data_IF_041257085470
#
_entry.id   IF_041257085470
#
_cell.length_a   1.000
_cell.length_b   1.000
_cell.length_c   1.000
_cell.angle_alpha   90.00
_cell.angle_beta   90.00
_cell.angle_gamma   90.00
#
_symmetry.space_group_name_H-M   'P 1'
#
loop_
_entity.id
_entity.type
_entity.pdbx_description
1 polymer ?
#
# COMPACT_ATOMS: atom_id res chain seq x y z
N UNK A 1 -23.58 -22.49 31.29
CA UNK A 1 -25.22 -23.18 30.67
C UNK A 1 -25.91 -21.75 30.96
N UNK A 2 -26.34 -20.90 29.57
CA UNK A 2 -27.42 -20.17 30.34
C UNK A 2 -28.46 -20.31 28.63
N UNK A 3 -29.44 -21.03 28.97
CA UNK A 3 -31.10 -21.31 28.67
C UNK A 3 -31.24 -20.21 27.59
N UNK A 4 -31.14 -20.02 26.04
CA UNK A 4 -32.37 -19.62 25.62
C UNK A 4 -33.43 -20.00 25.70
N UNK A 5 -34.40 -19.08 26.05
CA UNK A 5 -35.89 -19.41 25.43
C UNK A 5 -36.16 -19.10 24.33
N UNK A 6 -37.20 -19.98 23.27
CA UNK A 6 -37.44 -19.82 21.60
C UNK A 6 -38.45 -19.26 22.33
N UNK A 7 -38.98 -17.71 22.23
CA UNK A 7 -40.86 -17.79 21.52
C UNK A 7 -40.99 -18.09 20.51
N UNK A 8 -42.05 -18.54 19.68
CA UNK A 8 -42.54 -19.26 18.42
C UNK A 8 -43.70 -18.12 18.17
N UNK A 9 -43.37 -17.17 17.39
CA UNK A 9 -44.40 -16.41 16.85
C UNK A 9 -44.68 -17.17 15.51
N UNK A 10 -46.10 -17.51 15.29
CA UNK A 10 -46.53 -18.15 14.11
C UNK A 10 -46.92 -17.31 12.75
N UNK A 11 -45.67 -16.83 11.78
CA UNK A 11 -45.72 -16.42 10.53
C UNK A 11 -46.72 -17.14 9.44
N UNK A 12 -47.92 -16.18 8.79
CA UNK A 12 -48.43 -16.94 8.17
C UNK A 12 -47.30 -16.73 6.33
N UNK A 13 -47.12 -17.91 5.83
CA UNK A 13 -45.78 -18.27 4.91
C UNK A 13 -46.52 -17.86 3.81
N UNK A 14 -46.29 -16.25 2.87
CA UNK A 14 -46.11 -16.38 1.70
C UNK A 14 -45.11 -17.00 0.90
N UNK A 15 -44.91 -18.10 0.62
CA UNK A 15 -44.05 -18.42 -0.35
C UNK A 15 -43.74 -17.59 -1.53
N UNK A 16 -43.26 -16.82 -1.44
CA UNK A 16 -42.51 -16.00 -2.48
C UNK A 16 -41.19 -17.53 -3.08
N UNK A 17 -40.90 -17.69 -4.08
CA UNK A 17 -40.07 -18.57 -4.65
C UNK A 17 -38.35 -18.26 -3.83
N UNK A 18 -37.91 -18.38 -2.61
CA UNK A 18 -36.25 -18.11 -2.78
C UNK A 18 -35.83 -19.02 -3.73
N UNK A 19 -35.24 -18.21 -4.58
CA UNK A 19 -34.36 -19.12 -6.01
C UNK A 19 -33.01 -19.00 -4.77
N UNK A 20 -32.84 -20.99 -4.52
CA UNK A 20 -31.93 -20.94 -3.50
C UNK A 20 -30.77 -20.17 -3.90
N UNK A 21 -29.87 -20.03 -3.35
CA UNK A 21 -28.62 -19.26 -3.77
C UNK A 21 -27.38 -20.67 -3.89
N UNK A 22 -26.59 -21.00 -4.67
CA UNK A 22 -25.71 -22.29 -4.81
C UNK A 22 -24.11 -21.55 -4.82
N UNK A 23 -23.35 -22.77 -4.82
CA UNK A 23 -21.60 -22.52 -4.60
C UNK A 23 -21.31 -21.86 -6.05
N UNK A 24 -22.10 -22.02 -7.46
CA UNK A 24 -21.83 -21.68 -8.43
C UNK A 24 -22.11 -19.48 -8.56
N UNK A 25 -22.99 -19.07 -7.77
CA UNK A 25 -23.43 -18.12 -7.41
C UNK A 25 -21.84 -17.24 -6.75
N UNK A 26 -21.39 -18.31 -5.95
CA UNK A 26 -20.45 -17.87 -4.81
C UNK A 26 -19.20 -17.45 -5.80
N UNK A 27 -18.83 -18.60 -6.97
CA UNK A 27 -17.78 -18.47 -7.52
C UNK A 27 -17.75 -17.46 -8.42
N UNK A 28 -19.45 -17.13 -9.01
CA UNK A 28 -19.37 -16.03 -9.85
C UNK A 28 -19.45 -14.09 -9.29
N UNK A 29 -19.59 -14.11 -8.07
CA UNK A 29 -19.36 -12.72 -6.97
C UNK A 29 -18.07 -12.76 -7.02
N UNK A 30 -17.50 -14.07 -6.65
CA UNK A 30 -15.82 -13.65 -6.32
C UNK A 30 -15.61 -13.56 -7.43
N UNK A 31 -15.31 -13.92 -8.50
CA UNK A 31 -14.82 -13.64 -9.73
C UNK A 31 -15.11 -12.27 -9.95
N UNK A 32 -16.36 -12.07 -10.07
CA UNK A 32 -16.80 -10.86 -10.59
C UNK A 32 -15.89 -9.21 -9.60
N UNK A 33 -15.67 -9.71 -7.98
CA UNK A 33 -15.09 -8.69 -7.30
C UNK A 33 -13.73 -8.90 -7.92
N UNK A 34 -13.40 -10.01 -7.71
CA UNK A 34 -11.99 -10.15 -8.34
C UNK A 34 -11.53 -9.12 -10.00
N UNK A 35 -12.51 -9.74 -10.95
CA UNK A 35 -12.15 -8.60 -12.01
C UNK A 35 -12.37 -7.13 -11.93
N UNK A 36 -12.98 -6.64 -10.65
CA UNK A 36 -13.08 -5.53 -10.77
C UNK A 36 -11.75 -4.96 -9.81
N UNK A 37 -11.69 -5.54 -9.22
CA UNK A 37 -10.23 -5.13 -8.05
C UNK A 37 -9.15 -4.84 -9.11
N UNK A 38 -8.52 -5.75 -9.77
CA UNK A 38 -7.33 -5.68 -10.94
C UNK A 38 -7.74 -4.58 -12.46
N UNK A 39 -9.08 -4.49 -12.60
CA UNK A 39 -9.54 -3.21 -13.03
C UNK A 39 -8.56 -2.28 -13.56
N UNK A 40 -8.30 -1.97 -14.51
CA UNK A 40 -7.23 -0.51 -14.85
C UNK A 40 -8.18 0.40 -14.92
N UNK A 41 -9.91 0.72 -14.86
CA UNK A 41 -11.34 1.32 -15.32
C UNK A 41 -10.28 2.47 -14.08
N UNK A 42 -10.59 3.73 -14.50
CA UNK A 42 -10.60 5.12 -13.62
C UNK A 42 -11.71 4.32 -12.45
N UNK A 43 -11.45 4.75 -11.28
CA UNK A 43 -12.58 4.99 -10.20
C UNK A 43 -14.29 5.58 -10.74
N UNK A 44 -14.00 6.29 -11.13
CA UNK A 44 -15.65 6.97 -11.59
C UNK A 44 -16.01 5.86 -12.11
N UNK A 45 -15.97 4.93 -13.19
CA UNK A 45 -16.73 4.34 -13.78
C UNK A 45 -17.09 2.78 -13.26
N UNK A 46 -16.58 2.54 -11.63
CA UNK A 46 -17.10 1.74 -10.87
C UNK A 46 -18.63 1.21 -10.65
N UNK A 47 -19.07 0.34 -11.29
CA UNK A 47 -20.45 0.04 -10.61
C UNK A 47 -20.90 -0.43 -9.56
N UNK A 48 -21.08 0.78 -8.23
CA UNK A 48 -21.02 0.29 -7.04
C UNK A 48 -22.59 -0.95 -6.63
N UNK A 49 -23.56 -0.28 -7.49
CA UNK A 49 -24.56 -1.60 -7.15
C UNK A 49 -24.54 -2.80 -7.62
N UNK A 50 -23.94 -3.18 -8.92
CA UNK A 50 -23.43 -4.51 -9.24
C UNK A 50 -22.52 -5.14 -8.24
N UNK A 51 -21.25 -4.37 -7.31
CA UNK A 51 -20.71 -4.67 -6.51
C UNK A 51 -21.45 -4.95 -5.05
N UNK A 52 -22.15 -4.25 -4.62
CA UNK A 52 -22.79 -4.14 -3.37
C UNK A 52 -24.29 -5.54 -3.70
N UNK A 53 -24.86 -6.08 -5.46
CA UNK A 53 -25.14 -7.13 -4.85
C UNK A 53 -24.99 -8.65 -4.42
N UNK A 54 -23.13 -8.43 -5.54
CA UNK A 54 -22.17 -9.53 -5.19
C UNK A 54 -22.47 -9.93 -3.51
N UNK A 55 -22.03 -8.60 -2.79
CA UNK A 55 -22.10 -8.36 -1.60
C UNK A 55 -23.09 -9.19 -0.26
N UNK A 56 -24.35 -9.19 -1.24
CA UNK A 56 -25.83 -9.47 -0.58
C UNK A 56 -25.99 -10.83 -1.39
N UNK A 57 -25.31 -11.20 -2.22
CA UNK A 57 -25.28 -12.62 -2.57
C UNK A 57 -24.44 -14.05 -1.57
N UNK A 58 -22.92 -12.94 -1.71
CA UNK A 58 -22.03 -13.56 -0.51
C UNK A 58 -22.45 -13.93 0.85
N UNK A 59 -23.45 -12.45 1.37
CA UNK A 59 -24.15 -12.80 2.56
C UNK A 59 -25.21 -14.05 2.72
N UNK A 60 -25.78 -13.60 1.60
CA UNK A 60 -27.15 -14.84 1.85
C UNK A 60 -26.17 -15.98 1.82
N UNK A 61 -25.43 -16.25 0.56
CA UNK A 61 -25.14 -17.50 1.22
C UNK A 61 -24.41 -18.43 2.20
N UNK A 62 -23.57 -17.46 3.65
CA UNK A 62 -22.83 -17.44 4.25
C UNK A 62 -24.08 -17.77 5.25
N UNK A 63 -25.46 -17.46 5.20
CA UNK A 63 -26.34 -17.70 5.98
C UNK A 63 -27.18 -18.87 5.70
N UNK A 64 -26.83 -19.51 4.71
CA UNK A 64 -27.72 -20.91 4.06
C UNK A 64 -26.73 -21.92 4.00
N UNK A 65 -25.74 -21.66 3.94
CA UNK A 65 -24.56 -23.02 3.53
C UNK A 65 -23.05 -22.50 4.75
N UNK A 66 -23.13 -23.90 5.34
CA UNK A 66 -21.92 -23.69 6.36
C UNK A 66 -20.79 -24.14 5.66
N UNK A 67 -19.28 -23.15 5.70
CA UNK A 67 -18.41 -22.89 5.01
C UNK A 67 -17.15 -23.49 5.88
N UNK A 68 -16.24 -24.54 5.34
CA UNK A 68 -14.31 -24.48 6.50
C UNK A 68 -13.82 -22.89 6.58
N UNK A 69 -13.36 -23.04 7.47
CA UNK A 69 -12.85 -21.86 7.36
C UNK A 69 -11.80 -21.02 6.36
N UNK A 70 -11.32 -21.82 5.54
CA UNK A 70 -10.70 -21.37 4.39
C UNK A 70 -11.34 -20.85 2.97
N UNK A 71 -12.49 -21.37 2.94
CA UNK A 71 -13.28 -21.06 2.49
C UNK A 71 -14.47 -19.95 2.55
N UNK A 72 -14.49 -20.01 4.04
CA UNK A 72 -15.04 -18.82 4.83
C UNK A 72 -14.34 -17.30 4.48
N UNK A 73 -12.94 -17.63 4.59
CA UNK A 73 -11.89 -16.94 4.57
C UNK A 73 -11.74 -16.14 3.25
N UNK A 74 -12.02 -16.64 2.14
CA UNK A 74 -12.04 -16.60 0.72
C UNK A 74 -13.28 -15.71 0.28
N UNK A 75 -14.82 -15.82 0.58
CA UNK A 75 -15.74 -15.20 1.13
C UNK A 75 -15.75 -14.26 1.45
N UNK A 76 -15.37 -14.40 2.91
CA UNK A 76 -14.87 -12.71 3.83
C UNK A 76 -13.75 -11.88 2.94
N UNK A 77 -12.74 -12.12 2.40
CA UNK A 77 -11.63 -11.11 1.46
C UNK A 77 -12.68 -10.48 0.73
N UNK A 78 -13.43 -11.19 -0.43
CA UNK A 78 -14.28 -11.00 -1.52
C UNK A 78 -14.83 -9.55 -0.78
N UNK A 79 -15.72 -10.02 0.12
CA UNK A 79 -16.47 -9.17 0.83
C UNK A 79 -15.85 -7.45 1.14
N UNK A 80 -14.82 -8.05 1.78
CA UNK A 80 -14.36 -6.59 2.58
C UNK A 80 -13.55 -5.76 1.22
N UNK A 81 -12.96 -6.64 -0.11
CA UNK A 81 -12.50 -5.70 -0.92
C UNK A 81 -13.50 -5.38 -1.66
N UNK A 82 -14.59 -5.53 -2.09
CA UNK A 82 -15.76 -4.96 -2.37
C UNK A 82 -16.61 -3.87 -1.58
N UNK A 83 -16.46 -4.19 -0.63
CA UNK A 83 -17.24 -2.66 0.47
C UNK A 83 -15.70 -1.98 0.37
N UNK A 84 -14.17 -2.16 0.31
CA UNK A 84 -13.40 -1.27 0.66
C UNK A 84 -13.43 -0.35 -0.98
N UNK A 85 -13.77 -1.29 -2.09
CA UNK A 85 -13.46 -0.16 -3.47
C UNK A 85 -15.17 0.56 -3.62
N UNK A 86 -16.36 -0.07 -2.64
CA UNK A 86 -17.51 0.93 -3.03
C UNK A 86 -16.88 1.81 -1.95
N UNK A 87 -16.88 2.00 -0.72
CA UNK A 87 -15.94 3.29 -0.11
C UNK A 87 -15.16 4.13 -0.48
N UNK A 88 -14.34 3.59 -1.20
CA UNK A 88 -13.43 4.60 -2.15
C UNK A 88 -14.24 5.65 -3.10
N UNK A 89 -15.24 4.98 -3.83
CA UNK A 89 -15.67 5.50 -4.44
C UNK A 89 -16.34 6.28 -4.14
N UNK A 90 -17.22 6.33 -3.14
CA UNK A 90 -18.07 7.03 -2.06
C UNK A 90 -16.88 8.45 -1.65
N UNK A 91 -15.79 8.12 -1.19
CA UNK A 91 -14.98 8.91 -0.71
C UNK A 91 -14.37 9.85 -2.28
N UNK A 92 -14.27 9.09 -2.97
CA UNK A 92 -13.76 9.64 -4.14
C UNK A 92 -14.68 10.97 -4.64
N UNK A 93 -16.43 10.80 -4.86
CA UNK A 93 -17.13 11.85 -4.90
C UNK A 93 -17.66 12.48 -3.75
N UNK A 94 -16.82 12.58 -2.83
CA UNK A 94 -17.12 13.04 -1.32
C UNK A 94 -18.57 12.84 -0.74
N UNK A 95 -18.67 12.05 -0.74
CA UNK A 95 -19.66 11.48 -0.39
C UNK A 95 -19.73 10.65 0.79
N UNK A 96 -20.67 10.72 2.10
CA UNK A 96 -20.19 9.70 3.30
C UNK A 96 -20.19 8.38 3.02
N UNK A 97 -19.52 8.07 3.95
CA UNK A 97 -18.97 6.63 3.83
C UNK A 97 -19.53 5.89 5.11
N UNK A 98 -20.75 4.82 4.66
CA UNK A 98 -21.39 3.88 5.72
C UNK A 98 -19.67 2.82 6.15
N UNK A 99 -19.95 3.28 7.63
CA UNK A 99 -18.77 2.02 8.02
C UNK A 99 -19.35 0.37 8.39
N UNK A 100 -20.10 0.77 8.80
CA UNK A 100 -21.19 -0.27 9.35
C UNK A 100 -21.08 -1.71 8.68
N UNK A 101 -20.88 -2.05 7.52
CA UNK A 101 -21.23 -3.11 7.00
C UNK A 101 -19.53 -3.44 6.42
N UNK A 102 -18.44 -2.93 6.52
CA UNK A 102 -16.82 -3.21 6.84
C UNK A 102 -16.69 -3.79 8.50
N UNK A 103 -17.06 -2.95 9.36
CA UNK A 103 -17.09 -3.12 10.79
C UNK A 103 -17.99 -4.57 11.22
N UNK A 104 -18.91 -4.97 10.47
CA UNK A 104 -19.14 -6.09 10.56
C UNK A 104 -18.30 -7.32 9.72
N UNK A 105 -18.18 -7.23 8.87
CA UNK A 105 -17.05 -8.13 8.48
C UNK A 105 -15.75 -8.11 8.35
N UNK A 106 -15.49 -6.87 9.94
CA UNK A 106 -13.72 -7.28 10.64
C UNK A 106 -14.10 -7.55 11.85
N UNK A 107 -15.45 -7.86 12.16
CA UNK A 107 -15.85 -9.01 13.32
C UNK A 107 -15.93 -9.93 12.90
N UNK A 108 -17.06 -10.47 11.51
CA UNK A 108 -16.19 -11.17 11.35
C UNK A 108 -14.89 -12.18 11.16
N UNK A 109 -13.73 -11.24 10.65
CA UNK A 109 -12.64 -11.89 10.47
C UNK A 109 -12.17 -12.05 12.14
N UNK A 110 -12.51 -10.89 12.98
CA UNK A 110 -11.29 -11.37 14.25
C UNK A 110 -12.13 -12.47 15.27
N UNK A 111 -13.62 -13.11 14.86
CA UNK A 111 -14.10 -14.32 15.00
C UNK A 111 -13.81 -15.50 14.19
N UNK A 112 -12.89 -15.65 13.07
CA UNK A 112 -12.47 -16.34 12.46
C UNK A 112 -11.19 -16.39 12.58
N UNK A 113 -10.46 -15.59 13.04
CA UNK A 113 -9.23 -15.78 13.93
C UNK A 113 -8.90 -16.35 14.92
N UNK A 114 -9.67 -16.08 16.02
CA UNK A 114 -9.90 -17.00 17.37
C UNK A 114 -10.49 -18.55 16.68
N UNK A 115 -10.83 -19.11 16.27
CA UNK A 115 -11.74 -20.23 16.09
C UNK A 115 -10.64 -21.04 14.66
N UNK A 116 -9.38 -20.45 14.11
CA UNK A 116 -8.68 -21.02 13.12
C UNK A 116 -7.30 -21.02 13.03
N UNK A 117 -6.70 -21.76 12.56
CA UNK A 117 -5.34 -21.93 12.29
C UNK A 117 -4.29 -21.36 11.38
N UNK A 118 -6.00 -21.13 10.45
CA UNK A 118 -5.09 -20.92 9.19
C UNK A 118 -4.30 -19.31 9.19
N UNK A 119 -3.91 -19.19 8.11
CA UNK A 119 -2.92 -17.73 7.76
C UNK A 119 -4.02 -17.27 6.77
N UNK A 120 -3.96 -15.50 7.38
CA UNK A 120 -5.55 -15.28 6.90
C UNK A 120 -4.64 -13.87 5.97
N UNK A 121 -3.93 -13.57 5.63
CA UNK A 121 -2.43 -13.14 5.30
C UNK A 121 -3.20 -11.84 4.14
N UNK A 122 -3.77 -11.89 3.21
CA UNK A 122 -4.00 -10.70 2.59
C UNK A 122 -5.54 -10.56 3.23
N UNK A 123 -6.29 -10.97 3.68
CA UNK A 123 -7.28 -10.49 4.02
C UNK A 123 -6.89 -9.80 5.84
N UNK A 124 -5.84 -10.01 6.25
CA UNK A 124 -5.57 -9.18 7.11
C UNK A 124 -4.96 -8.30 6.88
N UNK A 125 -4.17 -8.14 5.93
CA UNK A 125 -3.44 -6.85 4.84
C UNK A 125 -4.92 -5.91 4.39
N UNK A 126 -5.81 -6.62 3.47
CA UNK A 126 -6.89 -5.56 3.50
C UNK A 126 -7.49 -4.82 4.54
N UNK A 127 -7.61 -5.73 6.27
CA UNK A 127 -8.52 -5.39 7.07
C UNK A 127 -8.14 -3.99 7.18
N UNK A 128 -6.19 -4.26 7.60
CA UNK A 128 -5.49 -3.41 8.00
C UNK A 128 -5.65 -2.07 7.31
N UNK A 129 -5.90 -1.89 6.11
CA UNK A 129 -6.24 -0.82 5.33
C UNK A 129 -7.55 0.10 5.27
N UNK A 130 -8.32 -1.30 5.55
CA UNK A 130 -9.89 -0.64 6.15
C UNK A 130 -10.00 0.17 7.44
N UNK A 131 -9.11 -0.36 8.10
CA UNK A 131 -9.06 -0.04 9.39
C UNK A 131 -8.34 1.79 9.74
N UNK A 132 -7.38 1.46 9.01
CA UNK A 132 -6.85 2.24 9.09
C UNK A 132 -7.26 3.85 8.25
N UNK A 133 -7.44 3.72 6.94
CA UNK A 133 -8.07 4.49 5.78
C UNK A 133 -9.62 5.04 6.11
N UNK A 134 -10.88 4.00 6.35
CA UNK A 134 -12.21 4.14 6.44
C UNK A 134 -12.54 4.60 7.97
N UNK A 135 -11.87 3.75 9.09
CA UNK A 135 -12.30 3.45 10.48
C UNK A 135 -11.62 4.34 11.11
N UNK A 136 -10.74 5.18 10.32
CA UNK A 136 -8.78 6.02 11.25
C UNK A 136 -8.85 5.10 12.48
N UNK A 137 -8.51 3.17 12.48
CA UNK A 137 -8.37 2.76 13.34
C UNK A 137 -6.47 2.76 13.37
N UNK A 138 -5.94 3.29 14.00
CA UNK A 138 -4.30 2.80 13.46
C UNK A 138 -4.12 2.10 14.63
N UNK A 139 -4.73 1.75 15.96
CA UNK A 139 -4.02 0.48 16.29
C UNK A 139 -4.69 -1.15 15.78
N UNK A 140 -6.24 -1.07 15.37
CA UNK A 140 -6.86 -2.11 14.85
C UNK A 140 -6.17 -2.61 13.45
N UNK A 141 -5.76 -1.20 12.54
CA UNK A 141 -4.72 -1.37 11.36
C UNK A 141 -3.44 -2.24 11.74
N UNK A 142 -2.55 -1.53 13.16
CA UNK A 142 -1.25 -2.22 13.26
C UNK A 142 -1.43 -3.55 13.84
N UNK A 143 -2.73 -3.66 14.23
CA UNK A 143 -2.79 -5.28 14.36
C UNK A 143 -2.88 -6.14 13.68
N UNK A 144 -3.70 -5.95 12.81
CA UNK A 144 -3.89 -7.02 11.48
C UNK A 144 -2.42 -6.93 10.75
N UNK A 145 -1.91 -5.84 10.63
CA UNK A 145 -0.29 -6.19 9.95
C UNK A 145 0.36 -6.83 10.71
N UNK A 146 0.56 -6.27 12.04
CA UNK A 146 1.80 -7.40 12.69
C UNK A 146 1.10 -8.55 12.62
N UNK A 147 -0.21 -9.49 12.57
CA UNK A 147 -0.36 -10.59 12.80
C UNK A 147 -0.06 -11.15 11.47
N UNK A 148 -0.49 -10.53 9.89
CA UNK A 148 -0.15 -11.06 8.56
C UNK A 148 1.65 -10.43 8.39
N UNK A 149 2.28 -10.05 9.10
CA UNK A 149 3.74 -9.83 8.78
C UNK A 149 4.65 -10.51 9.73
N UNK A 150 3.67 -11.23 10.75
CA UNK A 150 4.39 -12.53 11.71
C UNK A 150 4.73 -13.69 11.06
N UNK A 151 3.78 -13.92 9.56
CA UNK A 151 3.24 -14.42 8.87
C UNK A 151 3.97 -14.86 7.97
N UNK A 152 4.80 -13.52 7.38
CA UNK A 152 5.57 -13.41 6.69
C UNK A 152 4.97 -13.02 5.23
N UNK A 153 3.85 -12.21 5.83
CA UNK A 153 3.40 -11.54 4.68
C UNK A 153 4.06 -10.27 3.97
N UNK A 154 4.76 -9.80 2.87
CA UNK A 154 5.47 -8.85 2.53
C UNK A 154 5.04 -7.80 2.72
N UNK A 155 3.47 -7.61 2.35
CA UNK A 155 3.08 -6.14 2.27
C UNK A 155 2.86 -5.49 3.49
N UNK A 156 2.48 -6.60 4.57
CA UNK A 156 2.53 -6.33 6.15
C UNK A 156 3.77 -5.92 6.49
N UNK A 157 4.85 -6.56 6.68
CA UNK A 157 6.14 -6.66 6.64
C UNK A 157 7.01 -4.99 5.95
N UNK A 158 6.14 -4.32 4.92
CA UNK A 158 6.38 -3.24 4.25
C UNK A 158 5.88 -2.08 5.40
N UNK A 159 4.61 -2.48 5.19
CA UNK A 159 3.91 -1.70 6.66
C UNK A 159 4.57 -1.46 7.61
N UNK A 160 4.77 -2.36 8.52
CA UNK A 160 5.26 -2.64 10.00
C UNK A 160 7.00 -1.87 9.92
N UNK A 161 8.04 -2.13 8.91
CA UNK A 161 8.69 -1.70 8.14
C UNK A 161 8.76 0.11 8.34
N UNK A 162 8.22 0.19 7.65
CA UNK A 162 7.67 2.27 7.21
C UNK A 162 7.56 2.55 9.12
N UNK A 163 6.23 1.95 9.42
CA UNK A 163 5.95 2.31 10.47
C UNK A 163 6.92 2.45 11.82
N UNK A 164 7.81 1.94 11.59
CA UNK A 164 8.99 2.09 12.81
C UNK A 164 9.92 2.98 12.12
N UNK A 165 9.99 2.92 11.26
CA UNK A 165 11.05 4.33 10.30
C UNK A 165 10.37 5.42 10.46
N UNK A 166 9.03 5.45 10.52
CA UNK A 166 8.24 7.00 10.93
C UNK A 166 8.10 7.59 12.25
N UNK A 167 7.67 6.54 13.20
CA UNK A 167 6.87 6.10 14.32
C UNK A 167 5.30 6.43 14.11
N UNK A 168 4.80 5.96 13.29
CA UNK A 168 2.95 5.85 12.39
C UNK A 168 2.51 4.66 13.40
N UNK A 169 1.30 4.77 12.95
CA UNK A 169 0.73 3.51 13.20
C UNK A 169 0.61 2.92 15.13
N UNK A 170 0.32 3.84 15.79
CA UNK A 170 0.75 3.57 17.56
C UNK A 170 2.04 2.39 17.57
N UNK A 171 3.19 2.79 16.75
CA UNK A 171 4.62 2.86 16.79
C UNK A 171 5.84 3.67 17.46
N UNK A 172 6.61 3.50 18.33
CA UNK A 172 7.37 4.55 18.50
C UNK A 172 8.28 4.57 17.25
N UNK A 173 9.31 5.55 16.80
CA UNK A 173 10.22 5.39 15.96
C UNK A 173 11.36 4.43 16.23
N UNK A 174 11.62 3.32 15.78
CA UNK A 174 12.57 2.38 16.01
C UNK A 174 13.57 1.90 14.51
N UNK A 175 14.75 2.47 14.55
CA UNK A 175 15.57 1.83 13.15
C UNK A 175 15.99 0.65 13.02
N UNK A 176 16.47 0.31 14.00
CA UNK A 176 16.78 -1.14 14.32
C UNK A 176 15.70 -2.28 13.69
N UNK A 177 14.09 -2.21 14.43
CA UNK A 177 13.18 -2.96 14.18
C UNK A 177 13.05 -2.31 12.72
N UNK A 178 12.68 -1.14 12.22
CA UNK A 178 12.59 -0.98 10.49
C UNK A 178 13.36 -1.63 9.99
N UNK A 179 14.75 -1.22 10.07
CA UNK A 179 16.18 -2.32 9.46
C UNK A 179 15.47 -3.77 9.38
N UNK A 180 15.49 -4.05 10.50
CA UNK A 180 15.05 -5.82 10.53
C UNK A 180 13.79 -6.27 9.89
N UNK A 181 12.76 -5.41 10.08
CA UNK A 181 11.77 -5.94 8.68
C UNK A 181 11.71 -5.71 7.34
N UNK A 182 12.94 -4.52 7.29
CA UNK A 182 13.32 -4.55 5.94
C UNK A 182 13.71 -5.29 5.14
N UNK A 183 14.47 -6.33 6.22
CA UNK A 183 15.82 -7.19 5.71
C UNK A 183 14.62 -8.67 5.16
N UNK A 184 14.08 -8.25 6.33
CA UNK A 184 12.84 -9.72 5.98
C UNK A 184 11.96 -9.80 4.89
N UNK A 185 11.78 -8.51 4.07
CA UNK A 185 10.95 -8.70 3.20
C UNK A 185 12.03 -8.43 1.92
N UNK A 186 13.14 -7.96 1.90
CA UNK A 186 14.29 -8.20 1.01
C UNK A 186 14.42 -9.74 0.96
N UNK A 187 14.40 -10.46 1.71
CA UNK A 187 14.70 -11.68 2.04
C UNK A 187 13.90 -12.62 1.16
N UNK A 188 12.34 -12.23 1.14
CA UNK A 188 11.32 -12.71 0.22
C UNK A 188 11.47 -12.58 -1.18
N UNK A 189 12.57 -11.92 -1.77
CA UNK A 189 12.81 -11.68 -2.91
C UNK A 189 11.86 -10.89 -4.16
N UNK A 190 11.28 -11.42 -4.88
CA UNK A 190 10.23 -11.13 -5.78
C UNK A 190 9.11 -11.97 -5.75
N UNK A 191 8.93 -12.37 -4.60
CA UNK A 191 7.91 -13.58 -4.45
C UNK A 191 6.80 -12.65 -4.14
N UNK A 192 6.53 -11.64 -3.58
CA UNK A 192 5.81 -10.37 -3.22
C UNK A 192 5.72 -9.43 -4.59
N UNK A 193 5.76 -9.77 -5.73
CA UNK A 193 5.83 -8.85 -6.54
C UNK A 193 7.59 -7.48 -6.66
N UNK A 194 7.55 -6.36 -6.12
CA UNK A 194 8.68 -5.25 -5.92
C UNK A 194 8.25 -5.26 -4.36
N UNK A 195 7.69 -6.17 -3.90
CA UNK A 195 8.20 -6.07 -2.43
C UNK A 195 9.59 -5.27 -1.85
N UNK A 196 10.15 -6.67 -2.21
CA UNK A 196 11.18 -6.64 -2.08
C UNK A 196 12.41 -5.34 -2.60
N UNK A 197 12.11 -5.17 -3.61
CA UNK A 197 12.76 -3.96 -4.13
C UNK A 197 12.63 -2.69 -3.54
N UNK A 198 11.61 -2.33 -3.31
CA UNK A 198 11.15 -1.00 -1.90
C UNK A 198 11.76 -0.99 -0.87
N UNK A 199 11.83 -2.40 0.07
CA UNK A 199 12.41 -2.46 0.88
C UNK A 199 13.94 -2.09 1.06
N UNK A 200 14.55 -2.58 -0.18
CA UNK A 200 15.93 -2.71 -0.29
C UNK A 200 15.93 -0.88 -0.59
N UNK A 201 15.49 -0.47 -1.40
CA UNK A 201 15.36 1.07 -1.65
C UNK A 201 15.43 1.94 0.14
N UNK A 202 14.44 1.31 0.76
CA UNK A 202 14.39 1.64 1.68
C UNK A 202 15.24 2.26 2.95
N UNK A 203 16.27 0.77 2.72
CA UNK A 203 17.61 0.50 3.55
C UNK A 203 18.72 1.52 2.59
N UNK A 204 18.63 1.15 1.69
CA UNK A 204 19.73 2.31 0.64
C UNK A 204 19.48 3.85 1.61
N UNK A 205 18.39 3.91 1.60
CA UNK A 205 18.22 5.50 2.22
C UNK A 205 18.16 5.54 3.54
N UNK A 206 18.01 4.88 4.71
CA UNK A 206 18.01 4.55 5.55
C UNK A 206 20.21 4.68 5.55
N UNK A 207 20.59 3.86 4.96
CA UNK A 207 21.82 3.59 5.10
C UNK A 207 22.67 4.92 4.61
N UNK A 208 22.15 5.85 3.62
CA UNK A 208 22.75 7.15 3.09
C UNK A 208 22.46 8.53 3.84
N UNK A 209 20.99 8.04 4.56
CA UNK A 209 20.86 8.94 6.04
C UNK A 209 20.90 8.66 7.21
N UNK A 210 22.41 7.90 7.73
CA UNK A 210 22.91 7.78 8.76
C UNK A 210 22.40 6.75 8.98
N UNK A 211 22.13 5.76 9.28
CA UNK A 211 20.79 4.84 9.85
C UNK A 211 22.06 3.61 9.65
N UNK A 212 22.32 3.19 10.70
CA UNK A 212 23.31 1.55 11.27
C UNK A 212 22.11 0.56 9.53
N UNK A 213 22.75 0.24 8.99
CA UNK A 213 21.71 -0.99 8.35
C UNK A 213 22.75 -2.47 8.46
N UNK A 214 23.74 -2.45 8.77
CA UNK A 214 24.93 -3.13 8.83
C UNK A 214 25.21 -3.83 7.29
N UNK A 215 25.13 -3.07 6.29
CA UNK A 215 25.32 -2.85 4.84
C UNK A 215 25.56 -1.59 4.46
N UNK A 216 26.47 -1.30 3.34
CA UNK A 216 26.69 -0.18 2.98
C UNK A 216 25.54 0.31 1.78
N UNK A 217 25.15 1.26 1.57
CA UNK A 217 24.31 2.29 0.78
C UNK A 217 24.38 1.52 -0.53
N UNK A 218 25.53 1.12 -1.26
CA UNK A 218 25.59 0.87 -2.40
C UNK A 218 25.14 -0.54 -2.60
N UNK A 219 25.45 -1.22 -1.46
CA UNK A 219 25.02 -3.06 -1.47
C UNK A 219 23.70 -2.74 -1.61
N UNK A 220 23.11 -2.02 -0.90
CA UNK A 220 21.42 -1.60 -0.84
C UNK A 220 20.72 -1.53 -2.63
N UNK A 221 21.57 -0.54 -3.34
CA UNK A 221 21.26 -0.20 -4.77
C UNK A 221 21.52 -1.12 -5.05
N UNK A 222 22.91 -1.93 -5.46
CA UNK A 222 23.19 -3.70 -5.85
C UNK A 222 21.81 -4.56 -5.54
N UNK A 223 21.25 -4.62 -4.95
CA UNK A 223 19.95 -5.52 -4.20
C UNK A 223 18.96 -4.99 -5.42
N UNK A 224 18.86 -3.57 -5.16
CA UNK A 224 17.58 -3.04 -5.83
C UNK A 224 17.72 -3.46 -7.01
N UNK A 225 18.72 -3.56 -7.87
CA UNK A 225 19.28 -3.55 -9.30
C UNK A 225 18.55 -5.41 -9.60
N UNK A 226 19.59 -6.07 -8.81
CA UNK A 226 19.51 -7.86 -8.33
C UNK A 226 17.57 -8.09 -8.80
N UNK A 227 17.45 -7.31 -7.80
CA UNK A 227 15.45 -7.72 -7.56
C UNK A 227 15.07 -7.40 -8.71
N UNK A 228 14.97 -6.00 -9.21
CA UNK A 228 13.91 -5.82 -10.64
C UNK A 228 14.60 -6.86 -11.78
N UNK A 229 15.94 -7.04 -11.99
CA UNK A 229 16.53 -7.96 -13.53
C UNK A 229 15.48 -8.86 -12.72
N UNK A 230 15.59 -9.60 -11.72
CA UNK A 230 14.84 -10.81 -11.69
C UNK A 230 13.36 -10.92 -12.08
N UNK A 231 12.99 -9.63 -11.63
CA UNK A 231 11.43 -9.62 -11.80
C UNK A 231 11.47 -8.78 -13.23
N UNK A 232 11.85 -8.55 -13.64
CA UNK A 232 12.12 -8.28 -15.24
C UNK A 232 12.08 -9.67 -15.96
N UNK A 233 12.84 -10.78 -16.05
CA UNK A 233 13.13 -11.87 -16.02
C UNK A 233 11.69 -12.37 -15.91
N UNK A 234 10.59 -12.46 -14.77
CA UNK A 234 10.22 -13.04 -14.34
C UNK A 234 8.56 -12.68 -15.42
N UNK A 235 8.27 -11.22 -15.68
CA UNK A 235 7.54 -11.03 -16.42
C UNK A 235 7.85 -10.62 -17.82
N UNK A 236 9.17 -10.97 -18.13
CA UNK A 236 9.12 -10.44 -19.70
C UNK A 236 8.53 -8.77 -20.17
N UNK A 237 8.53 -8.15 -18.86
CA UNK A 237 8.18 -6.58 -19.14
C UNK A 237 9.41 -5.72 -18.23
N UNK A 238 10.26 -4.96 -19.05
CA UNK A 238 11.27 -4.27 -18.24
C UNK A 238 10.72 -3.30 -17.88
N UNK A 239 9.43 -2.34 -17.71
CA UNK A 239 9.05 -1.47 -17.13
C UNK A 239 8.35 -1.84 -16.11
N UNK A 240 8.85 -2.92 -15.06
CA UNK A 240 8.56 -3.23 -13.59
C UNK A 240 8.86 -2.56 -12.38
N UNK A 241 8.54 -2.53 -10.83
CA UNK A 241 9.15 -2.08 -10.21
C UNK A 241 9.45 -0.68 -10.60
N UNK A 242 8.96 0.06 -10.76
CA UNK A 242 9.37 1.87 -11.14
C UNK A 242 11.01 2.17 -11.44
N UNK A 243 11.29 1.66 -12.50
CA UNK A 243 12.88 1.67 -13.40
C UNK A 243 13.14 3.37 -12.87
N UNK A 244 12.57 4.17 -12.90
CA UNK A 244 13.17 5.74 -12.63
C UNK A 244 13.39 5.58 -11.41
N UNK A 245 12.33 5.32 -10.08
CA UNK A 245 12.70 5.75 -8.89
C UNK A 245 14.50 4.68 -8.76
N UNK A 246 14.72 3.41 -9.50
CA UNK A 246 15.95 2.62 -8.88
C UNK A 246 17.21 3.46 -9.35
N UNK A 247 17.07 4.44 -10.68
CA UNK A 247 17.80 5.05 -11.27
C UNK A 247 17.65 6.65 -10.79
N UNK A 248 16.94 6.77 -10.15
CA UNK A 248 17.55 8.06 -9.31
C UNK A 248 17.97 8.08 -7.96
N UNK A 249 17.40 6.38 -7.63
CA UNK A 249 18.66 6.23 -6.19
C UNK A 249 19.83 6.01 -6.17
N UNK A 250 19.90 5.34 -7.51
CA UNK A 250 21.81 5.52 -7.59
C UNK A 250 22.44 7.02 -8.11
N UNK A 251 21.61 7.49 -8.77
CA UNK A 251 22.14 8.68 -8.89
C UNK A 251 22.88 9.64 -7.73
N UNK A 252 21.31 9.55 -6.81
CA UNK A 252 21.16 10.66 -5.99
C UNK A 252 22.15 10.16 -5.15
N UNK A 253 22.34 8.76 -4.09
CA UNK A 253 22.81 7.67 -3.53
C UNK A 253 24.56 7.33 -3.72
N UNK A 254 24.84 6.87 -5.15
CA UNK A 254 25.67 6.42 -6.07
C UNK A 254 26.99 7.32 -6.55
N UNK A 255 26.75 9.12 -6.10
CA UNK A 255 27.85 9.56 -6.71
C UNK A 255 27.31 9.81 -8.14
N UNK A 256 26.17 10.51 -8.38
CA UNK A 256 26.10 11.61 -9.29
C UNK A 256 26.26 10.54 -11.21
N UNK A 257 26.16 9.80 -11.08
CA UNK A 257 26.88 9.05 -12.37
C UNK A 257 26.21 8.75 -13.73
N UNK A 258 26.45 9.49 -14.56
CA UNK A 258 26.26 10.10 -15.67
C UNK A 258 25.09 9.08 -16.14
N UNK A 259 25.87 7.69 -15.89
CA UNK A 259 25.02 6.45 -16.95
C UNK A 259 23.66 6.25 -16.15
N UNK A 260 23.11 6.31 -15.15
CA UNK A 260 21.77 6.60 -14.36
C UNK A 260 20.95 7.82 -14.90
N UNK A 261 21.12 8.55 -15.04
CA UNK A 261 20.69 10.20 -16.42
C UNK A 261 20.43 9.38 -17.36
N UNK A 262 21.49 8.31 -18.15
CA UNK A 262 21.46 8.22 -19.53
C UNK A 262 20.04 6.96 -19.57
N UNK A 263 19.95 5.96 -18.27
CA UNK A 263 18.83 5.12 -18.40
C UNK A 263 17.75 6.10 -17.93
N UNK A 264 17.62 7.18 -17.31
CA UNK A 264 16.79 8.02 -16.84
C UNK A 264 15.83 8.34 -18.47
N UNK A 265 16.90 8.79 -18.93
CA UNK A 265 16.17 9.20 -20.07
C UNK A 265 16.11 8.33 -21.02
N UNK A 266 16.27 7.33 -21.29
CA UNK A 266 15.82 6.20 -21.93
C UNK A 266 14.42 5.42 -21.10
N UNK A 267 13.79 5.54 -20.49
CA UNK A 267 12.62 5.39 -19.93
C UNK A 267 11.39 6.21 -20.91
N UNK A 268 10.70 5.21 -21.26
CA UNK A 268 9.42 5.83 -22.28
C UNK A 268 8.14 6.00 -21.21
N UNK A 269 7.84 7.21 -20.63
CA UNK A 269 6.59 7.51 -19.80
C UNK A 269 5.35 7.79 -20.92
N UNK A 270 4.66 7.44 -20.98
CA UNK A 270 3.61 7.80 -22.27
C UNK A 270 2.39 8.91 -21.11
N UNK A 271 2.88 9.79 -21.68
CA UNK A 271 1.98 11.04 -20.59
C UNK A 271 0.34 11.04 -20.35
N UNK A 272 -0.28 10.15 -21.08
CA UNK A 272 -2.27 9.95 -21.07
C UNK A 272 -2.54 10.33 -20.20
N UNK A 273 -1.92 10.35 -19.12
CA UNK A 273 -2.90 10.84 -17.63
C UNK A 273 -1.93 11.61 -16.73
N UNK A 274 -2.80 12.67 -15.99
CA UNK A 274 -2.31 13.54 -14.75
C UNK A 274 -1.05 12.42 -14.13
N UNK A 275 -1.56 11.99 -13.84
CA UNK A 275 -0.17 11.20 -12.54
C UNK A 275 1.18 10.76 -13.93
N UNK A 276 1.30 10.42 -14.57
CA UNK A 276 1.88 9.87 -15.68
C UNK A 276 3.02 11.20 -16.18
N UNK A 277 2.19 11.97 -16.78
CA UNK A 277 2.79 13.53 -17.17
C UNK A 277 3.27 14.25 -15.88
N UNK A 278 2.56 14.12 -14.94
CA UNK A 278 3.51 14.51 -13.72
C UNK A 278 4.66 13.98 -13.53
N UNK A 279 5.11 12.47 -13.25
CA UNK A 279 6.08 11.91 -12.85
C UNK A 279 7.43 12.01 -14.25
N UNK A 280 6.74 11.98 -15.72
CA UNK A 280 7.52 12.18 -16.81
C UNK A 280 8.09 13.65 -16.64
N UNK A 281 7.30 14.69 -16.06
CA UNK A 281 8.11 15.68 -16.40
C UNK A 281 8.86 15.91 -15.19
N UNK A 282 8.83 15.56 -13.52
CA UNK A 282 9.70 15.26 -12.89
C UNK A 282 10.83 14.79 -13.23
N UNK A 283 11.13 13.49 -13.82
CA UNK A 283 12.30 12.99 -14.45
C UNK A 283 12.92 13.94 -15.19
N UNK A 284 12.50 14.64 -16.31
CA UNK A 284 12.44 15.66 -17.17
C UNK A 284 13.59 16.80 -16.67
N UNK A 285 13.04 17.15 -15.23
CA UNK A 285 13.40 18.38 -14.30
C UNK A 285 14.16 17.83 -13.59
N UNK A 286 14.57 16.90 -13.17
CA UNK A 286 15.24 16.58 -12.00
C UNK A 286 16.71 16.72 -11.69
N UNK A 287 17.34 16.51 -12.59
CA UNK A 287 18.98 16.38 -12.95
C UNK A 287 19.24 18.17 -13.38
N UNK A 288 18.17 18.99 -13.67
CA UNK A 288 18.63 20.31 -14.00
C UNK A 288 17.91 21.06 -12.74
N UNK A 289 17.08 20.69 -11.92
CA UNK A 289 16.50 21.46 -11.13
C UNK A 289 17.47 22.01 -10.20
N UNK A 290 17.96 22.98 -9.77
CA UNK A 290 19.10 23.75 -8.62
C UNK A 290 18.00 23.81 -7.23
N UNK A 291 16.83 24.14 -7.19
CA UNK A 291 16.23 24.36 -6.31
C UNK A 291 14.48 23.73 -6.25
N UNK A 292 14.12 23.55 -5.35
CA UNK A 292 12.84 22.65 -5.44
C UNK A 292 11.87 23.39 -5.64
N UNK A 293 11.79 25.02 -6.14
CA UNK A 293 10.49 26.20 -6.72
C UNK A 293 10.59 25.81 -8.54
N UNK A 294 11.69 24.98 -9.09
CA UNK A 294 11.93 24.96 -10.49
C UNK A 294 10.55 23.80 -10.58
N UNK A 295 10.84 22.81 -9.69
CA UNK A 295 10.42 21.27 -9.07
C UNK A 295 8.66 21.49 -9.02
N UNK A 296 7.89 22.77 -8.48
CA UNK A 296 6.81 23.04 -7.76
C UNK A 296 6.11 22.92 -8.86
N UNK A 297 5.93 23.71 -10.27
CA UNK A 297 4.91 23.27 -11.09
C UNK A 297 4.71 21.46 -11.31
N UNK A 298 5.75 20.28 -11.38
CA UNK A 298 5.75 19.47 -12.00
C UNK A 298 5.28 18.72 -10.94
N UNK A 299 5.54 18.90 -9.18
CA UNK A 299 5.14 18.41 -8.24
C UNK A 299 3.17 18.60 -8.46
N UNK A 300 2.58 20.32 -8.46
CA UNK A 300 1.32 19.88 -8.57
C UNK A 300 0.66 19.17 -10.00
N UNK A 301 1.34 18.56 -11.24
CA UNK A 301 0.82 17.88 -11.64
C UNK A 301 0.65 16.21 -10.70
N UNK A 302 1.20 16.26 -9.91
CA UNK A 302 0.83 15.17 -9.23
C UNK A 302 -0.44 15.08 -8.40
N UNK A 303 -1.20 14.11 -8.88
CA UNK A 303 -2.64 14.10 -8.38
C UNK A 303 -2.69 14.03 -6.74
N UNK A 304 -1.86 12.92 -5.90
CA UNK A 304 -1.93 12.64 -4.96
C UNK A 304 -0.18 12.53 -3.73
N UNK A 305 -0.93 12.62 -2.83
CA UNK A 305 -0.05 13.37 -1.96
C UNK A 305 0.99 12.18 -1.78
N UNK A 306 1.02 10.64 -1.77
CA UNK A 306 2.18 9.98 -1.87
C UNK A 306 3.51 10.37 -2.81
N UNK A 307 2.73 10.26 -4.41
CA UNK A 307 3.73 10.38 -4.93
C UNK A 307 4.69 11.54 -4.79
N UNK A 308 3.62 12.69 -4.23
CA UNK A 308 4.75 13.73 -3.83
C UNK A 308 5.58 14.06 -3.43
N UNK A 309 5.49 12.80 -1.85
CA UNK A 309 6.49 12.81 -0.86
C UNK A 309 7.56 11.89 -1.43
N UNK A 310 7.46 10.79 -2.30
CA UNK A 310 8.30 10.26 -3.11
C UNK A 310 9.19 10.79 -3.72
N UNK A 311 8.71 11.76 -4.59
CA UNK A 311 9.63 12.90 -5.12
C UNK A 311 10.47 13.53 -4.74
N UNK A 312 9.76 14.23 -3.88
CA UNK A 312 10.60 15.38 -2.53
C UNK A 312 11.18 14.32 -1.62
N UNK A 313 11.50 13.44 -1.51
CA UNK A 313 12.60 12.42 -1.07
C UNK A 313 13.47 12.51 -1.47
N UNK A 314 13.34 12.05 -3.20
CA UNK A 314 14.48 11.82 -3.95
C UNK A 314 14.93 13.27 -4.24
N UNK A 315 14.62 14.58 -4.12
CA UNK A 315 15.21 15.83 -4.43
C UNK A 315 16.20 16.04 -2.95
N UNK A 316 15.39 15.66 -1.96
CA UNK A 316 16.07 15.73 -0.62
C UNK A 316 17.41 15.01 -0.38
N UNK A 317 17.49 13.61 -1.42
CA UNK A 317 18.46 12.96 -1.26
C UNK A 317 19.71 13.78 -2.38
N UNK A 318 19.18 13.85 -3.38
CA UNK A 318 20.05 14.73 -4.60
C UNK A 318 20.77 16.47 -3.91
N UNK A 319 19.79 16.20 -2.74
CA UNK A 319 20.25 17.60 -1.94
C UNK A 319 21.23 17.56 -0.59
N UNK A 320 21.15 16.12 -0.13
CA UNK A 320 21.65 15.74 1.49
C UNK A 320 22.73 16.57 2.04
N UNK A 321 23.40 17.78 1.72
CA UNK A 321 24.28 18.89 2.20
C UNK A 321 24.08 19.87 2.09
N UNK A 322 22.81 20.27 1.59
CA UNK A 322 22.68 21.69 1.40
C UNK A 322 21.12 22.01 2.03
N UNK A 323 21.40 22.52 3.61
CA UNK A 323 20.53 23.12 4.18
C UNK A 323 18.97 23.56 3.88
N UNK A 324 20.09 25.11 3.46
CA UNK A 324 19.01 25.97 2.74
C UNK A 324 17.88 25.21 1.71
N UNK A 325 18.06 24.24 1.03
CA UNK A 325 17.22 23.24 0.14
C UNK A 325 16.38 22.74 1.40
N UNK A 326 16.84 21.88 2.21
CA UNK A 326 16.34 20.63 2.91
C UNK A 326 15.32 21.67 3.91
N UNK A 327 15.89 23.19 4.01
CA UNK A 327 14.76 23.82 4.68
C UNK A 327 13.45 23.76 4.07
N UNK A 328 13.91 24.50 2.70
CA UNK A 328 12.06 24.09 1.89
C UNK A 328 11.95 23.21 1.38
N UNK A 329 12.66 22.00 1.22
CA UNK A 329 11.73 20.69 1.09
C UNK A 329 11.27 20.28 2.17
N UNK A 330 11.32 20.58 3.42
CA UNK A 330 10.57 20.21 4.63
C UNK A 330 9.52 21.19 5.00
N UNK A 331 9.52 22.20 4.35
CA UNK A 331 8.44 23.11 4.78
C UNK A 331 7.66 22.75 3.47
N UNK A 332 7.73 22.29 2.41
CA UNK A 332 7.17 21.77 1.38
C UNK A 332 6.55 20.64 2.04
N UNK A 333 6.58 19.51 2.45
CA UNK A 333 6.86 18.45 2.66
C UNK A 333 5.85 18.52 3.75
N UNK A 334 5.71 18.81 4.97
CA UNK A 334 4.94 19.24 5.96
C UNK A 334 3.71 19.81 5.91
N UNK A 335 3.35 20.21 4.13
CA UNK A 335 2.17 20.56 4.66
C UNK A 335 0.83 19.61 3.34
N UNK A 336 1.72 17.86 3.05
CA UNK A 336 0.80 17.01 2.40
C UNK A 336 0.59 16.10 3.56
N UNK A 337 -0.38 15.04 3.22
CA UNK A 337 -0.79 14.36 3.79
C UNK A 337 0.14 13.74 5.20
N UNK A 338 0.11 13.54 6.12
CA UNK A 338 1.32 12.84 7.09
C UNK A 338 1.04 11.59 7.33
N UNK A 339 -0.13 11.29 6.68
CA UNK A 339 -0.51 10.05 6.58
C UNK A 339 0.14 8.92 5.12
N UNK A 340 0.43 9.50 4.57
CA UNK A 340 1.09 9.34 3.25
C UNK A 340 2.48 9.29 3.21
N UNK A 341 3.15 10.86 3.90
CA UNK A 341 4.37 11.03 3.53
C UNK A 341 5.35 10.40 5.17
N UNK A 342 5.20 10.44 5.71
CA UNK A 342 5.43 9.97 6.89
C UNK A 342 6.84 9.03 6.92
N UNK A 343 7.35 8.29 6.10
CA UNK A 343 8.35 8.07 6.00
C UNK A 343 9.23 8.85 4.99
N UNK A 344 8.45 9.31 4.42
CA UNK A 344 9.55 10.47 3.95
C UNK A 344 9.79 11.91 4.30
N UNK A 345 9.27 12.08 4.97
CA UNK A 345 9.30 12.83 5.88
C UNK A 345 10.30 13.30 7.12
N UNK A 346 10.38 11.45 7.62
CA UNK A 346 11.34 11.31 8.66
C UNK A 346 12.80 10.95 7.67
N UNK A 347 12.66 10.86 6.66
CA UNK A 347 14.05 10.59 6.23
C UNK A 347 14.43 12.41 5.43
N UNK A 348 13.65 13.53 5.36
CA UNK A 348 13.56 14.68 5.17
C UNK A 348 14.35 15.38 6.23
N UNK A 349 13.60 15.18 7.44
CA UNK A 349 14.48 15.36 8.80
C UNK A 349 15.78 14.88 9.18
N UNK A 350 16.03 14.00 9.11
CA UNK A 350 17.03 12.94 9.26
C UNK A 350 18.17 13.63 8.37
N UNK A 351 17.69 14.13 6.74
CA UNK A 351 19.07 14.54 6.33
C UNK A 351 19.33 16.70 6.64
N UNK A 352 18.15 17.02 7.02
CA UNK A 352 18.11 18.37 7.71
C UNK A 352 19.18 18.36 8.62
N UNK A 353 19.09 17.23 9.55
CA UNK A 353 19.64 16.95 10.82
C UNK A 353 21.46 17.25 10.47
N UNK A 354 21.55 16.21 9.67
CA UNK A 354 22.71 16.20 9.09
C UNK A 354 23.46 17.17 8.53
N UNK A 355 22.70 17.92 7.65
CA UNK A 355 23.05 19.20 7.29
C UNK A 355 23.24 20.26 8.43
N UNK A 356 22.77 19.85 9.28
CA UNK A 356 23.19 21.31 10.71
C UNK A 356 24.48 21.00 11.03
N UNK A 357 24.90 19.98 11.04
CA UNK A 357 25.94 19.62 11.85
C UNK A 357 27.28 19.58 11.21
#
# INVERSE_FOLDING_TARGET
MRKLKRFALSLLAFSLPSFAVTLEDVNHAHKAIQSQLYSADPLNTLDINELQKHIDTLETVKREIEFDAANFAIILNAQLSAAELINKKYHFNGEPIDVSQVQDFLDDLDTLSEVTDIKLNNLQYNAGHIAAHQLQNKGLAYRYWSECGINGHAGCMNILATSYESGEFVVEKDFHKAVTWHKRVVATGTRWNCAGVYSSLRLAILSSSGVETHKTTEHWLEQVTLLREQRIEEKGEPDVCSPDMEYIAHYTMNGFGQKWLDKLASINMNGDNITRSGRASWIADFDKAQSLNVLIPTLDLMYDDARRCSAIEEFALKNKGNKVELDLIHSYISNLDPEHCAPNQATVIRLLNLAAQ
#
